data_IF_399058330876
#
_entry.id   IF_399058330876
#
_cell.length_a   1.000
_cell.length_b   1.000
_cell.length_c   1.000
_cell.angle_alpha   90.00
_cell.angle_beta   90.00
_cell.angle_gamma   90.00
#
_symmetry.space_group_name_H-M   'P 1'
#
loop_
_entity.id
_entity.type
_entity.pdbx_description
1 polymer ?
#
# COMPACT_ATOMS: atom_id res chain seq x y z
N UNK A 1 -16.36 2.46 15.57
CA UNK A 1 -17.26 3.41 15.16
C UNK A 1 -16.35 5.08 14.78
N UNK A 2 -16.23 5.84 16.22
CA UNK A 2 -15.64 6.75 15.83
C UNK A 2 -14.38 6.86 14.75
N UNK A 3 -13.63 5.85 14.94
CA UNK A 3 -12.51 6.04 13.95
C UNK A 3 -12.55 6.03 12.31
N UNK A 4 -13.71 5.22 12.17
CA UNK A 4 -14.39 4.58 10.78
C UNK A 4 -14.65 5.87 9.99
N UNK A 5 -16.03 6.77 10.83
CA UNK A 5 -16.34 8.31 10.10
C UNK A 5 -15.27 8.86 9.91
N UNK A 6 -14.50 9.56 10.84
CA UNK A 6 -13.25 10.31 10.65
C UNK A 6 -12.63 9.60 9.13
N UNK A 7 -12.36 8.32 8.52
CA UNK A 7 -11.60 8.38 7.85
C UNK A 7 -12.54 8.54 6.52
N UNK A 8 -13.94 7.84 6.56
CA UNK A 8 -14.76 8.35 5.36
C UNK A 8 -15.00 9.73 5.27
N UNK A 9 -15.18 10.40 6.22
CA UNK A 9 -15.44 11.51 5.98
C UNK A 9 -14.42 12.49 5.32
N UNK A 10 -12.79 12.17 5.87
CA UNK A 10 -11.76 12.67 5.11
C UNK A 10 -11.24 12.62 3.37
N UNK A 11 -12.21 11.52 2.93
CA UNK A 11 -11.86 10.97 1.73
C UNK A 11 -12.86 11.65 0.70
N UNK A 12 -14.33 11.74 1.80
CA UNK A 12 -15.16 12.45 1.44
C UNK A 12 -14.93 13.98 0.93
N UNK A 13 -14.26 14.92 2.14
CA UNK A 13 -13.66 16.14 2.03
C UNK A 13 -12.90 16.23 0.62
N UNK A 14 -12.07 14.97 0.59
CA UNK A 14 -10.96 15.36 -0.25
C UNK A 14 -11.13 15.51 -1.66
N UNK A 15 -12.73 14.64 -1.90
CA UNK A 15 -13.36 14.36 -3.32
C UNK A 15 -13.71 15.75 -3.75
N UNK A 16 -14.73 16.62 -2.43
CA UNK A 16 -15.55 17.47 -2.66
C UNK A 16 -14.81 19.14 -3.13
N UNK A 17 -13.74 18.65 -2.35
CA UNK A 17 -12.71 20.06 -2.58
C UNK A 17 -11.97 19.80 -4.01
N UNK A 18 -11.74 18.89 -4.57
CA UNK A 18 -11.04 18.36 -5.73
C UNK A 18 -12.49 18.56 -7.32
N UNK A 19 -13.64 18.63 -6.67
CA UNK A 19 -15.09 18.66 -7.68
C UNK A 19 -14.82 20.32 -7.72
N UNK A 20 -14.99 21.08 -6.61
CA UNK A 20 -14.64 23.03 -6.80
C UNK A 20 -13.59 22.86 -6.96
N UNK A 21 -12.22 22.45 -7.19
CA UNK A 21 -11.20 23.14 -7.44
C UNK A 21 -11.17 23.21 -9.31
N UNK A 22 -11.99 21.90 -9.38
CA UNK A 22 -11.68 21.26 -10.85
C UNK A 22 -13.35 22.56 -11.78
N UNK A 23 -14.45 22.72 -10.74
CA UNK A 23 -15.06 23.41 -11.06
C UNK A 23 -14.78 25.07 -11.62
N UNK A 24 -14.31 25.39 -10.55
CA UNK A 24 -13.18 26.99 -10.58
C UNK A 24 -12.44 26.73 -11.89
N UNK A 25 -11.58 25.81 -11.88
CA UNK A 25 -10.89 25.55 -12.93
C UNK A 25 -10.99 25.95 -14.49
N UNK A 26 -12.29 24.88 -14.49
CA UNK A 26 -13.03 25.03 -15.73
C UNK A 26 -13.79 26.31 -16.39
N UNK A 27 -14.17 26.87 -15.28
CA UNK A 27 -15.06 28.59 -15.31
C UNK A 27 -13.64 29.28 -15.96
N UNK A 28 -12.29 29.37 -15.29
CA UNK A 28 -11.54 30.19 -15.18
C UNK A 28 -11.06 30.04 -16.61
N UNK A 29 -10.70 28.97 -17.30
CA UNK A 29 -10.11 28.64 -18.34
C UNK A 29 -10.89 28.70 -19.51
N UNK A 30 -12.88 28.62 -19.72
CA UNK A 30 -13.38 28.62 -20.41
C UNK A 30 -14.12 30.08 -20.74
N UNK A 31 -14.18 30.76 -19.80
CA UNK A 31 -14.75 32.21 -19.80
C UNK A 31 -13.72 33.01 -18.55
N UNK A 32 -14.77 33.36 -17.58
CA UNK A 32 -14.04 34.20 -16.05
C UNK A 32 -15.06 33.40 -15.22
N UNK A 33 -14.20 33.90 -14.09
CA UNK A 33 -15.06 33.65 -12.63
C UNK A 33 -16.09 34.93 -12.11
N UNK A 34 -16.90 34.82 -12.97
CA UNK A 34 -18.01 35.80 -12.67
C UNK A 34 -19.48 35.68 -11.97
N UNK A 35 -20.39 35.94 -11.16
CA UNK A 35 -21.47 35.59 -10.85
C UNK A 35 -22.66 34.76 -11.95
N UNK A 36 -22.74 35.52 -13.22
CA UNK A 36 -23.80 35.09 -14.44
C UNK A 36 -23.16 33.57 -14.89
N UNK A 37 -21.83 33.46 -15.10
CA UNK A 37 -21.43 31.85 -15.25
C UNK A 37 -21.71 30.83 -13.99
N UNK A 38 -21.76 31.35 -12.88
CA UNK A 38 -21.69 30.68 -11.70
C UNK A 38 -22.89 30.31 -11.66
N UNK A 39 -23.74 31.03 -11.76
CA UNK A 39 -25.63 30.91 -11.89
C UNK A 39 -25.36 29.98 -13.32
N UNK A 40 -25.11 30.16 -14.38
CA UNK A 40 -25.24 29.31 -15.41
C UNK A 40 -24.82 27.84 -15.39
N UNK A 41 -23.64 27.81 -14.83
CA UNK A 41 -23.72 26.83 -14.92
C UNK A 41 -23.58 25.45 -13.37
N UNK A 42 -23.61 26.42 -12.35
CA UNK A 42 -23.39 26.00 -11.23
C UNK A 42 -24.39 24.99 -10.87
N UNK A 43 -25.65 24.94 -10.89
CA UNK A 43 -26.79 24.36 -10.70
C UNK A 43 -26.64 22.69 -11.74
N UNK A 44 -26.47 23.20 -12.67
CA UNK A 44 -26.02 21.90 -13.56
C UNK A 44 -24.54 21.03 -13.02
N UNK A 45 -23.59 21.44 -12.60
CA UNK A 45 -22.01 20.60 -12.60
C UNK A 45 -22.51 20.75 -11.14
N UNK A 46 -23.10 21.62 -10.55
CA UNK A 46 -23.63 20.77 -8.53
C UNK A 46 -24.52 19.99 -8.76
N UNK A 47 -25.37 19.84 -9.69
CA UNK A 47 -26.15 18.30 -10.20
C UNK A 47 -25.64 17.40 -10.21
N UNK A 48 -24.44 17.07 -11.15
CA UNK A 48 -23.57 16.17 -11.31
C UNK A 48 -22.70 15.80 -10.25
N UNK A 49 -22.20 16.61 -9.72
CA UNK A 49 -21.28 16.08 -8.40
C UNK A 49 -22.32 15.61 -6.80
N UNK A 50 -23.67 16.29 -6.69
CA UNK A 50 -24.61 15.57 -5.69
C UNK A 50 -24.84 14.23 -6.40
N UNK A 51 -25.07 13.76 -7.50
CA UNK A 51 -25.79 12.51 -8.62
C UNK A 51 -24.34 11.75 -7.86
N UNK A 52 -23.25 12.24 -8.57
CA UNK A 52 -21.83 11.26 -8.52
C UNK A 52 -21.71 11.01 -6.83
N UNK A 53 -21.56 12.14 -5.84
CA UNK A 53 -21.16 11.49 -4.52
C UNK A 53 -22.31 10.92 -3.86
N UNK A 54 -23.60 10.61 -4.51
CA UNK A 54 -24.82 9.71 -3.77
C UNK A 54 -24.16 8.69 -4.39
N UNK A 55 -23.99 8.40 -5.98
CA UNK A 55 -23.25 6.85 -6.63
C UNK A 55 -22.64 6.40 -6.10
N UNK A 56 -21.40 6.94 -5.92
CA UNK A 56 -19.98 6.96 -5.06
C UNK A 56 -20.44 6.23 -3.52
N UNK A 57 -21.26 6.91 -2.60
CA UNK A 57 -21.30 6.71 -1.58
C UNK A 57 -22.02 5.29 -1.74
N UNK A 58 -23.47 4.94 -2.57
CA UNK A 58 -24.11 3.52 -2.86
C UNK A 58 -22.84 2.39 -3.14
N UNK A 59 -22.15 2.62 -3.86
CA UNK A 59 -21.03 1.80 -4.13
C UNK A 59 -19.88 1.91 -3.27
N UNK A 60 -20.25 2.23 -2.15
CA UNK A 60 -19.27 2.14 -0.82
C UNK A 60 -17.53 2.63 -1.27
N UNK A 61 -17.61 3.50 -2.02
CA UNK A 61 -16.13 4.11 -2.69
C UNK A 61 -15.33 4.26 -1.83
N UNK A 62 -15.68 5.18 -0.28
CA UNK A 62 -15.20 5.59 0.51
C UNK A 62 -15.08 4.53 1.86
N UNK A 63 -15.23 3.32 1.18
CA UNK A 63 -15.60 2.42 2.72
C UNK A 63 -14.07 1.68 2.54
N UNK A 64 -12.82 1.54 3.33
CA UNK A 64 -11.81 0.98 3.28
C UNK A 64 -11.37 -0.37 4.05
N UNK A 65 -11.87 -0.45 4.89
CA UNK A 65 -12.31 -1.81 5.66
C UNK A 65 -12.31 -2.91 5.09
N UNK A 66 -12.26 -3.19 3.52
CA UNK A 66 -12.49 -4.56 2.53
C UNK A 66 -11.21 -4.00 2.28
N UNK A 67 -10.05 -5.22 2.26
CA UNK A 67 -9.11 -5.24 1.16
C UNK A 67 -9.29 -5.82 -0.26
N UNK A 68 -9.83 -4.50 -0.64
CA UNK A 68 -9.71 -4.93 -2.39
C UNK A 68 -8.81 -4.75 -3.07
N UNK A 69 -8.05 -5.87 -3.95
CA UNK A 69 -7.22 -6.01 -5.15
C UNK A 69 -7.13 -4.64 -5.79
N UNK A 70 -6.11 -4.32 -6.33
CA UNK A 70 -6.02 -3.25 -7.20
C UNK A 70 -7.16 -3.08 -8.32
N UNK A 71 -7.22 -3.86 -9.06
CA UNK A 71 -7.97 -3.90 -10.23
C UNK A 71 -9.51 -3.70 -9.77
N UNK A 72 -9.99 -4.56 -8.94
CA UNK A 72 -11.31 -4.29 -7.99
C UNK A 72 -11.66 -2.82 -7.87
N UNK A 73 -10.71 -2.20 -7.15
CA UNK A 73 -10.49 -0.83 -6.41
C UNK A 73 -10.72 0.09 -7.72
N UNK A 74 -9.99 0.24 -9.50
CA UNK A 74 -10.48 0.81 -10.37
C UNK A 74 -11.71 0.57 -10.70
N UNK A 75 -11.95 -0.90 -10.96
CA UNK A 75 -13.45 -1.10 -11.39
C UNK A 75 -14.74 -0.59 -10.54
N UNK A 76 -14.36 -0.38 -9.31
CA UNK A 76 -15.60 0.25 -8.56
C UNK A 76 -15.50 1.59 -8.62
N UNK A 77 -14.55 2.82 -8.60
CA UNK A 77 -14.17 4.36 -9.39
C UNK A 77 -14.66 4.61 -10.38
N UNK A 78 -14.07 3.45 -11.54
CA UNK A 78 -15.07 3.30 -12.57
C UNK A 78 -16.41 3.37 -13.12
N UNK A 79 -17.14 2.37 -12.09
CA UNK A 79 -18.83 2.15 -12.25
C UNK A 79 -19.28 3.46 -11.84
N UNK A 80 -18.91 4.09 -10.42
CA UNK A 80 -19.65 5.11 -9.82
C UNK A 80 -19.44 6.52 -11.43
N UNK A 81 -18.23 6.81 -11.81
CA UNK A 81 -17.72 7.50 -12.73
C UNK A 81 -19.00 7.34 -14.16
N UNK A 82 -18.81 5.97 -14.76
CA UNK A 82 -19.83 5.92 -15.68
C UNK A 82 -21.08 5.95 -15.62
N UNK A 83 -22.11 5.66 -14.16
CA UNK A 83 -23.32 5.71 -14.05
C UNK A 83 -23.32 7.42 -13.74
N UNK A 84 -22.71 7.95 -13.26
CA UNK A 84 -23.11 9.28 -12.64
C UNK A 84 -22.96 10.30 -13.85
N UNK A 85 -22.07 10.17 -15.21
CA UNK A 85 -21.90 10.74 -16.17
C UNK A 85 -23.10 10.41 -17.16
N UNK A 86 -23.46 9.30 -17.02
CA UNK A 86 -24.73 8.67 -18.10
C UNK A 86 -25.95 9.20 -17.29
N UNK A 87 -26.03 9.47 -16.26
CA UNK A 87 -27.30 10.14 -15.01
C UNK A 87 -27.28 11.80 -15.98
N UNK A 88 -26.05 13.03 -15.96
CA UNK A 88 -26.16 13.63 -16.31
C UNK A 88 -26.15 14.09 -17.64
N UNK A 89 -25.93 13.25 -18.88
CA UNK A 89 -26.08 13.32 -20.26
C UNK A 89 -27.04 13.14 -20.58
N UNK A 90 -28.09 12.36 -19.68
CA UNK A 90 -28.79 12.04 -20.17
C UNK A 90 -29.86 13.59 -19.44
N UNK A 91 -29.81 13.86 -18.62
CA UNK A 91 -30.32 14.80 -17.93
C UNK A 91 -30.37 16.11 -18.62
N UNK A 92 -29.12 16.59 -19.35
CA UNK A 92 -28.89 17.42 -20.39
C UNK A 92 -29.72 17.41 -21.57
N UNK A 93 -29.67 16.18 -22.10
CA UNK A 93 -30.35 15.68 -23.39
C UNK A 93 -32.03 15.68 -23.17
N UNK A 94 -32.71 15.54 -22.39
CA UNK A 94 -33.45 15.27 -22.05
C UNK A 94 -34.53 16.97 -21.52
N UNK A 95 -33.84 17.39 -21.20
CA UNK A 95 -34.34 18.94 -20.36
C UNK A 95 -33.63 20.06 -21.80
N UNK A 96 -32.98 19.41 -22.82
CA UNK A 96 -32.29 20.35 -24.19
C UNK A 96 -31.90 21.53 -23.56
N UNK A 97 -30.87 21.09 -22.36
CA UNK A 97 -29.82 22.42 -22.13
C UNK A 97 -28.95 22.00 -23.00
N UNK A 98 -28.68 22.85 -24.42
CA UNK A 98 -28.07 23.63 -25.26
C UNK A 98 -27.35 24.75 -25.21
N UNK A 99 -27.50 25.67 -24.62
CA UNK A 99 -26.61 26.72 -24.30
C UNK A 99 -25.85 26.88 -23.62
N UNK A 100 -25.46 25.56 -22.82
CA UNK A 100 -24.35 25.09 -21.76
C UNK A 100 -22.93 24.59 -22.65
N UNK A 101 -22.13 25.62 -22.65
CA UNK A 101 -20.49 24.68 -22.70
C UNK A 101 -20.31 23.49 -22.66
N UNK A 102 -19.99 22.65 -24.02
CA UNK A 102 -19.63 21.44 -23.82
C UNK A 102 -18.37 21.28 -22.88
N UNK A 103 -17.28 21.94 -23.51
CA UNK A 103 -16.24 21.99 -22.92
C UNK A 103 -15.94 22.70 -21.72
N UNK A 104 -16.74 23.23 -20.90
CA UNK A 104 -16.89 23.17 -19.11
C UNK A 104 -17.23 22.19 -18.60
N UNK A 105 -18.57 21.48 -19.39
CA UNK A 105 -19.49 20.25 -19.16
C UNK A 105 -18.49 18.81 -19.02
N UNK A 106 -17.93 18.84 -20.18
CA UNK A 106 -16.75 17.47 -20.64
C UNK A 106 -15.57 17.60 -19.31
N UNK A 107 -15.29 19.20 -19.34
CA UNK A 107 -14.33 19.60 -18.43
C UNK A 107 -14.33 18.79 -17.21
N UNK A 108 -15.47 19.27 -16.69
CA UNK A 108 -15.84 18.68 -15.07
C UNK A 108 -15.92 17.44 -14.73
N UNK A 109 -16.69 16.82 -16.09
CA UNK A 109 -16.57 15.44 -15.81
C UNK A 109 -15.56 14.82 -16.14
N UNK A 110 -14.48 15.01 -16.75
CA UNK A 110 -13.03 14.58 -17.19
C UNK A 110 -11.69 14.45 -15.92
N UNK A 111 -12.19 15.82 -15.87
CA UNK A 111 -11.57 16.76 -14.52
C UNK A 111 -11.40 15.97 -13.43
N UNK A 112 -12.75 15.51 -12.73
CA UNK A 112 -13.15 15.17 -11.74
C UNK A 112 -12.95 13.13 -11.53
N UNK A 113 -13.08 12.43 -12.67
CA UNK A 113 -12.23 11.25 -13.38
C UNK A 113 -10.77 11.51 -12.97
N UNK A 114 -10.00 12.06 -13.81
CA UNK A 114 -8.81 12.11 -13.23
C UNK A 114 -8.02 12.57 -11.86
N UNK A 115 -9.10 13.59 -11.37
CA UNK A 115 -8.16 13.96 -9.85
C UNK A 115 -8.73 12.84 -9.12
N UNK A 116 -9.49 12.17 -9.55
CA UNK A 116 -10.21 10.80 -8.26
C UNK A 116 -9.17 9.69 -8.91
N UNK A 117 -8.74 9.91 -10.38
CA UNK A 117 -7.72 8.68 -10.30
C UNK A 117 -6.29 8.69 -10.31
N UNK A 118 -5.88 10.39 -9.85
CA UNK A 118 -4.64 10.58 -9.20
C UNK A 118 -4.69 10.59 -7.86
N UNK A 119 -5.38 10.68 -7.35
CA UNK A 119 -5.47 10.31 -5.70
C UNK A 119 -5.74 8.91 -5.22
N UNK A 120 -6.32 7.78 -5.94
CA UNK A 120 -5.94 6.75 -6.08
C UNK A 120 -5.03 6.04 -6.13
N UNK A 121 -4.30 6.54 -7.24
CA UNK A 121 -3.27 5.63 -7.62
C UNK A 121 -1.78 6.36 -6.42
N UNK A 122 -1.79 7.63 -6.19
CA UNK A 122 -1.16 8.54 -4.98
C UNK A 122 -1.20 7.40 -3.78
N UNK A 123 -2.82 6.89 -3.25
CA UNK A 123 -3.19 6.16 -2.13
C UNK A 123 -2.51 4.66 -2.35
N UNK A 124 -2.31 4.17 -3.76
CA UNK A 124 -1.80 2.60 -3.95
C UNK A 124 -0.11 3.22 -3.67
N UNK A 125 0.37 3.85 -4.57
CA UNK A 125 1.88 4.24 -4.23
C UNK A 125 1.82 3.97 -2.97
N UNK A 126 1.23 5.08 -2.13
CA UNK A 126 2.08 5.00 -0.54
C UNK A 126 1.68 3.77 0.04
N UNK A 127 0.62 3.18 -0.21
CA UNK A 127 0.14 1.58 0.44
C UNK A 127 1.30 0.87 -0.35
N UNK A 128 1.66 0.74 -1.47
CA UNK A 128 2.61 -0.35 -1.64
C UNK A 128 4.34 -0.09 -1.46
N UNK A 129 4.41 1.21 -0.71
CA UNK A 129 5.67 1.60 -0.33
C UNK A 129 5.86 0.98 1.41
N UNK A 130 4.51 0.96 1.72
CA UNK A 130 4.65 0.04 3.74
C UNK A 130 4.57 -1.16 2.94
N UNK A 131 5.37 -1.83 3.45
CA UNK A 131 5.85 -3.54 3.48
C UNK A 131 4.70 -3.99 4.61
N UNK A 132 3.54 -4.68 3.66
CA UNK A 132 2.25 -5.08 4.36
C UNK A 132 3.21 -6.28 5.11
N UNK A 133 3.57 -6.36 6.10
CA UNK A 133 4.47 -7.76 6.85
C UNK A 133 3.00 -8.94 6.73
N UNK A 134 1.50 -7.84 6.88
CA UNK A 134 0.19 -8.65 6.95
C UNK A 134 0.16 -9.59 5.54
N UNK A 135 0.66 -9.68 4.71
CA UNK A 135 0.50 -10.48 3.03
C UNK A 135 0.76 -11.53 3.42
N UNK A 136 2.01 -11.84 4.32
CA UNK A 136 2.29 -13.19 4.13
C UNK A 136 1.14 -14.08 4.00
N UNK A 137 0.58 -15.21 3.28
CA UNK A 137 -0.17 -16.15 2.57
C UNK A 137 -0.51 -16.74 4.20
N UNK A 138 -1.66 -16.71 4.66
CA UNK A 138 -1.95 -17.22 6.10
C UNK A 138 -1.49 -18.72 5.70
N UNK A 139 0.18 -19.19 6.46
CA UNK A 139 1.45 -20.15 6.49
C UNK A 139 -0.04 -21.24 7.36
N UNK A 140 -0.86 -22.39 6.29
CA UNK A 140 -1.46 -23.31 6.82
C UNK A 140 -0.44 -24.16 8.33
N UNK A 141 -1.30 -23.44 9.18
CA UNK A 141 -1.24 -23.98 10.15
C UNK A 141 -0.50 -25.57 10.26
N UNK A 142 0.73 -25.44 10.01
CA UNK A 142 1.23 -27.03 9.55
C UNK A 142 1.84 -26.96 11.39
N UNK A 143 1.22 -28.22 11.90
CA UNK A 143 1.75 -29.01 12.95
C UNK A 143 3.11 -28.44 13.18
N UNK A 144 3.03 -27.52 14.17
CA UNK A 144 4.92 -27.08 14.12
C UNK A 144 5.19 -28.34 15.13
N UNK A 145 5.78 -29.13 14.69
CA UNK A 145 6.80 -29.97 15.72
C UNK A 145 7.04 -29.12 17.27
N UNK A 146 6.99 -30.05 18.08
CA UNK A 146 7.19 -29.38 19.18
C UNK A 146 8.51 -28.13 19.43
N UNK A 147 8.96 -27.10 19.79
CA UNK A 147 9.53 -25.88 19.77
C UNK A 147 10.99 -26.79 20.20
N UNK A 148 11.20 -27.41 21.41
CA UNK A 148 12.60 -28.03 22.16
C UNK A 148 12.95 -29.05 21.02
N UNK A 149 12.22 -29.55 20.12
CA UNK A 149 12.98 -30.59 19.18
C UNK A 149 13.32 -29.99 18.10
N UNK A 150 12.61 -28.85 18.10
CA UNK A 150 13.84 -27.96 16.83
C UNK A 150 14.65 -27.21 17.37
N UNK A 151 15.00 -26.74 18.34
CA UNK A 151 16.01 -26.02 19.25
C UNK A 151 16.99 -27.25 19.06
N UNK A 152 16.51 -27.95 19.40
CA UNK A 152 17.48 -28.94 19.71
C UNK A 152 18.75 -29.49 18.15
N UNK A 153 17.92 -29.25 17.92
CA UNK A 153 18.14 -30.45 16.18
C UNK A 153 19.11 -29.19 15.52
N UNK A 154 18.77 -27.65 15.79
CA UNK A 154 19.31 -26.68 15.07
C UNK A 154 20.81 -26.29 15.94
N UNK A 155 20.46 -26.58 17.12
CA UNK A 155 21.81 -26.18 18.01
C UNK A 155 22.95 -27.42 17.63
N UNK A 156 22.47 -28.98 17.33
CA UNK A 156 23.50 -29.73 16.94
C UNK A 156 24.17 -29.72 15.41
N UNK A 157 23.42 -28.82 14.47
CA UNK A 157 23.76 -28.98 13.09
C UNK A 157 24.38 -27.52 13.16
N UNK A 158 24.16 -26.61 13.81
CA UNK A 158 25.25 -25.33 14.10
C UNK A 158 25.86 -25.13 15.52
N UNK A 159 26.71 -25.66 15.70
CA UNK A 159 27.44 -25.57 16.93
C UNK A 159 27.67 -23.98 17.16
N UNK A 160 27.92 -22.69 16.47
CA UNK A 160 28.22 -21.69 16.46
C UNK A 160 26.95 -20.39 16.80
N UNK A 161 26.02 -21.27 16.97
CA UNK A 161 24.54 -20.54 17.67
C UNK A 161 24.67 -20.20 18.95
N UNK A 162 24.39 -18.69 19.36
CA UNK A 162 24.07 -18.44 20.86
C UNK A 162 22.61 -19.20 21.22
N UNK A 163 22.91 -19.72 22.10
CA UNK A 163 21.52 -20.71 22.95
C UNK A 163 20.12 -19.66 23.09
N UNK A 164 20.64 -18.39 23.46
CA UNK A 164 19.89 -17.24 23.93
C UNK A 164 18.99 -16.80 22.60
N UNK A 165 19.72 -16.63 21.70
CA UNK A 165 19.04 -16.22 20.21
C UNK A 165 17.74 -17.56 19.93
N UNK A 166 18.22 -18.63 19.73
CA UNK A 166 17.15 -19.80 19.47
C UNK A 166 16.02 -19.59 20.46
N UNK A 167 16.09 -19.25 21.91
CA UNK A 167 14.74 -19.08 23.02
C UNK A 167 14.12 -17.69 22.71
N UNK A 168 14.56 -16.90 21.95
CA UNK A 168 13.77 -15.05 21.87
C UNK A 168 12.81 -15.41 20.27
N UNK A 169 12.98 -16.30 19.53
CA UNK A 169 12.70 -17.11 18.19
C UNK A 169 11.03 -17.76 18.64
N UNK A 170 10.65 -17.08 17.79
CA UNK A 170 8.42 -18.00 18.03
C UNK A 170 9.19 -19.45 17.08
N UNK A 171 8.14 -20.66 17.70
CA UNK A 171 8.15 -21.84 16.54
C UNK A 171 8.44 -21.28 15.60
N UNK A 172 7.09 -20.82 14.81
CA UNK A 172 7.01 -20.55 13.35
C UNK A 172 8.32 -19.99 12.75
N UNK A 173 9.16 -19.23 13.11
CA UNK A 173 10.38 -18.82 12.72
C UNK A 173 11.25 -19.56 13.14
N UNK A 174 11.68 -20.58 13.93
CA UNK A 174 12.09 -21.92 14.27
C UNK A 174 12.23 -22.91 12.98
N UNK A 175 10.76 -23.09 13.11
CA UNK A 175 10.41 -23.81 11.54
C UNK A 175 11.26 -23.67 10.70
N UNK A 176 10.34 -22.20 10.38
CA UNK A 176 11.11 -21.45 8.81
C UNK A 176 13.02 -21.82 8.68
N UNK A 177 13.28 -21.18 10.01
CA UNK A 177 14.96 -21.44 9.52
C UNK A 177 15.84 -22.91 9.55
N UNK A 178 14.70 -24.22 10.78
CA UNK A 178 15.18 -25.52 9.59
C UNK A 178 15.17 -25.81 8.27
N UNK A 179 13.89 -25.17 8.20
CA UNK A 179 13.57 -25.99 6.45
C UNK A 179 14.59 -24.88 5.06
N UNK A 180 14.86 -23.81 5.69
CA UNK A 180 15.40 -22.48 4.63
C UNK A 180 17.41 -23.47 4.91
N UNK A 181 17.54 -23.87 6.22
CA UNK A 181 19.33 -24.25 5.93
C UNK A 181 19.12 -25.61 6.01
N UNK A 182 18.08 -26.44 5.65
CA UNK A 182 18.67 -28.27 5.38
C UNK A 182 18.47 -27.78 3.85
N UNK A 183 18.07 -26.88 3.10
CA UNK A 183 18.08 -26.57 1.63
C UNK A 183 19.57 -26.51 1.03
N UNK A 184 20.57 -25.75 1.91
CA UNK A 184 22.20 -25.60 1.44
C UNK A 184 22.57 -26.48 2.26
N UNK A 185 23.92 -27.02 1.78
CA UNK A 185 25.20 -27.53 2.57
C UNK A 185 25.73 -26.20 2.95
N UNK A 186 27.21 -26.77 3.81
CA UNK A 186 28.12 -25.68 4.35
C UNK A 186 28.09 -24.90 5.96
N UNK A 187 28.88 -24.68 6.40
CA UNK A 187 29.07 -24.05 7.57
C UNK A 187 28.36 -22.26 7.52
N UNK A 188 27.48 -22.65 8.57
CA UNK A 188 26.63 -21.95 8.22
C UNK A 188 26.79 -20.80 10.00
N UNK A 189 26.53 -19.21 9.94
CA UNK A 189 26.41 -18.08 10.82
C UNK A 189 25.30 -17.75 11.45
N UNK A 190 24.67 -17.89 12.23
CA UNK A 190 23.34 -16.60 12.82
C UNK A 190 23.69 -16.08 13.87
N UNK A 191 23.18 -14.74 13.66
CA UNK A 191 23.09 -14.15 14.76
C UNK A 191 21.90 -13.09 14.59
N UNK A 192 21.63 -12.44 15.68
CA UNK A 192 20.20 -11.18 15.78
C UNK A 192 21.28 -10.14 16.54
N UNK A 193 21.66 -9.29 15.53
CA UNK A 193 22.06 -7.87 15.46
C UNK A 193 22.29 -6.53 14.61
N UNK A 194 22.24 -5.40 15.31
CA UNK A 194 22.19 -4.38 14.69
C UNK A 194 23.59 -3.87 14.16
N UNK A 195 24.78 -4.69 14.61
CA UNK A 195 26.05 -4.23 14.38
C UNK A 195 27.02 -5.05 13.77
N UNK A 196 27.98 -3.99 13.48
CA UNK A 196 29.15 -5.13 12.11
C UNK A 196 30.11 -5.70 13.12
N UNK A 197 30.60 -4.85 14.61
CA UNK A 197 31.67 -5.75 15.16
C UNK A 197 30.89 -6.76 15.68
N UNK A 198 29.76 -7.06 16.03
CA UNK A 198 29.38 -8.97 16.42
C UNK A 198 29.71 -10.16 15.37
N UNK A 199 29.58 -9.50 13.88
CA UNK A 199 29.88 -9.63 12.78
C UNK A 199 31.18 -10.20 12.62
N UNK A 200 32.22 -8.56 13.00
CA UNK A 200 34.12 -8.95 12.76
C UNK A 200 34.98 -9.78 13.86
N UNK A 201 33.80 -9.78 15.24
CA UNK A 201 34.84 -10.87 16.56
C UNK A 201 34.41 -11.58 16.59
N UNK A 202 33.70 -12.37 15.56
CA UNK A 202 33.58 -13.71 15.52
C UNK A 202 34.58 -14.26 14.88
N UNK A 203 36.16 -15.01 15.01
CA UNK A 203 36.94 -16.11 14.86
C UNK A 203 36.27 -17.06 14.56
N UNK A 204 36.11 -16.70 12.86
CA UNK A 204 35.65 -18.05 11.81
C UNK A 204 35.95 -17.81 10.48
N UNK A 205 37.03 -18.18 9.74
CA UNK A 205 36.97 -18.21 7.72
C UNK A 205 35.87 -18.92 7.81
N UNK A 206 35.44 -18.90 6.13
CA UNK A 206 35.21 -19.73 5.13
C UNK A 206 33.61 -20.52 5.77
N UNK A 207 32.77 -18.88 6.21
CA UNK A 207 31.43 -19.37 6.55
C UNK A 207 30.90 -18.97 4.63
N UNK A 208 30.03 -20.73 4.43
CA UNK A 208 29.15 -20.43 3.21
C UNK A 208 28.06 -19.49 3.34
N UNK A 209 27.26 -19.47 4.67
CA UNK A 209 26.05 -18.64 4.64
C UNK A 209 25.83 -18.03 6.17
N UNK A 210 25.40 -16.79 5.96
CA UNK A 210 25.14 -15.94 7.41
C UNK A 210 23.66 -15.51 7.14
N UNK A 211 23.15 -15.90 8.69
CA UNK A 211 21.56 -15.62 8.57
C UNK A 211 21.47 -14.61 9.86
N UNK A 212 21.10 -12.89 9.63
CA UNK A 212 20.66 -12.41 10.48
C UNK A 212 18.94 -12.07 10.93
N UNK A 213 19.09 -12.55 11.65
CA UNK A 213 17.45 -12.51 12.44
C UNK A 213 17.09 -10.92 12.69
N UNK A 214 18.04 -10.04 12.68
CA UNK A 214 17.51 -8.90 12.79
C UNK A 214 17.03 -8.19 11.86
N UNK A 215 16.38 -7.00 11.34
CA UNK A 215 15.52 -6.34 10.86
C UNK A 215 17.00 -5.61 9.99
N UNK A 216 17.25 -5.35 8.85
CA UNK A 216 18.45 -4.74 7.88
C UNK A 216 17.78 -3.84 7.82
N UNK A 217 16.97 -2.60 7.78
CA UNK A 217 16.78 -1.33 7.91
C UNK A 217 16.82 -0.23 9.31
N UNK A 218 17.60 -1.81 10.58
CA UNK A 218 17.49 -1.06 12.03
C UNK A 218 18.92 -0.94 11.95
N UNK A 219 19.38 -1.67 11.47
CA UNK A 219 21.44 -1.01 10.74
C UNK A 219 21.92 0.15 10.44
N UNK A 220 22.53 0.49 11.46
CA UNK A 220 23.68 1.65 11.65
C UNK A 220 24.80 1.40 10.12
N UNK A 221 24.35 2.57 9.17
CA UNK A 221 25.86 2.49 8.32
C UNK A 221 25.53 0.89 7.60
N UNK A 222 24.36 0.97 6.89
CA UNK A 222 24.43 -0.42 6.41
C UNK A 222 25.44 -1.16 5.40
N UNK A 223 26.17 0.13 4.57
CA UNK A 223 27.27 -0.56 3.74
C UNK A 223 28.11 -1.34 4.57
N UNK A 224 28.74 -0.07 5.55
CA UNK A 224 30.03 -1.22 6.66
C UNK A 224 29.65 -2.64 7.24
N UNK A 225 28.04 -2.83 7.24
CA UNK A 225 27.48 -3.96 7.79
C UNK A 225 27.67 -4.83 6.75
N UNK A 226 27.17 -4.53 5.78
CA UNK A 226 27.34 -5.69 4.42
C UNK A 226 28.70 -6.18 4.00
N UNK A 227 29.61 -5.09 4.35
CA UNK A 227 31.02 -5.28 4.04
C UNK A 227 31.65 -6.51 4.66
N UNK A 228 31.06 -6.14 6.33
CA UNK A 228 31.19 -6.87 7.36
C UNK A 228 31.22 -8.35 7.25
N UNK A 229 29.88 -8.73 6.44
CA UNK A 229 29.16 -9.76 5.69
C UNK A 229 30.80 -10.33 4.73
N UNK A 230 30.26 -9.76 4.19
CA UNK A 230 31.36 -10.40 2.90
C UNK A 230 32.67 -10.61 3.00
N UNK A 231 33.23 -9.97 3.53
CA UNK A 231 34.86 -10.41 4.25
C UNK A 231 34.87 -11.90 4.97
N UNK A 232 33.65 -12.35 5.50
CA UNK A 232 33.32 -13.33 6.21
C UNK A 232 32.53 -14.79 5.09
N UNK A 233 32.91 -14.28 4.24
CA UNK A 233 32.22 -15.06 3.42
C UNK A 233 33.35 -15.23 1.86
N UNK A 234 33.34 -16.96 1.41
CA UNK A 234 34.17 -17.15 0.60
C UNK A 234 34.29 -16.33 -0.78
N UNK A 235 35.14 -15.97 -0.65
CA UNK A 235 35.53 -15.63 -2.34
C UNK A 235 35.10 -16.06 -3.66
N UNK A 236 33.78 -15.73 -4.34
CA UNK A 236 32.89 -15.86 -5.37
C UNK A 236 33.93 -15.30 -6.51
#
# INVERSE_FOLDING_TARGET
MKFFMKRLLRQLILNFTGAIVIFFLSLAWHSSINIENLERYGPVIGLYFIVHFFTSLLYRKYETDTYYPRMQLYSLYFRSWMISTGILLLFIYVFQYSYLSRFVILTNIFGLFLTEGALLHLYLLVRSSTVDIDELPNATKTEVPDATQIEEALAKKIPEIDPETLTELGEDSLYFLSQALDKFSGKTMIFNTTTSFNITSRSGAGYTKIVNLHRLNDVRYINKFLEAINEKLPMG
#
